data_IF_893762257881
#
_entry.id   IF_893762257881
#
_cell.length_a   1.000
_cell.length_b   1.000
_cell.length_c   1.000
_cell.angle_alpha   90.00
_cell.angle_beta   90.00
_cell.angle_gamma   90.00
#
_symmetry.space_group_name_H-M   'P 1'
#
loop_
_entity.id
_entity.type
_entity.pdbx_description
1 polymer ?
#
# COMPACT_ATOMS: atom_id res chain seq x y z
N UNK A 1 -22.98 -10.92 15.81
CA UNK A 1 -21.63 -11.68 15.51
C UNK A 1 -21.62 -12.04 14.35
N UNK A 2 -22.39 -12.45 13.38
CA UNK A 2 -22.23 -12.79 12.05
C UNK A 2 -21.83 -11.53 10.92
N UNK A 3 -22.25 -10.46 11.81
CA UNK A 3 -21.80 -9.19 11.00
C UNK A 3 -20.49 -8.66 10.72
N UNK A 4 -19.57 -8.90 11.94
CA UNK A 4 -18.42 -8.71 12.09
C UNK A 4 -17.62 -9.54 11.64
N UNK A 5 -17.49 -10.74 11.49
CA UNK A 5 -16.91 -12.13 10.38
C UNK A 5 -16.79 -11.80 9.02
N UNK A 6 -18.19 -11.25 8.32
CA UNK A 6 -18.26 -10.71 6.93
C UNK A 6 -17.78 -9.35 7.19
N UNK A 7 -18.06 -8.47 7.45
CA UNK A 7 -17.37 -6.91 7.56
C UNK A 7 -15.54 -7.09 7.63
N UNK A 8 -15.23 -7.65 8.53
CA UNK A 8 -13.90 -7.90 8.64
C UNK A 8 -12.99 -8.74 7.63
N UNK A 9 -13.85 -9.99 6.94
CA UNK A 9 -13.13 -10.58 5.73
C UNK A 9 -13.53 -9.75 4.85
N UNK A 10 -14.11 -8.86 4.61
CA UNK A 10 -14.22 -7.64 3.26
C UNK A 10 -13.39 -6.80 3.33
N UNK A 11 -13.18 -6.00 4.67
CA UNK A 11 -12.06 -5.43 4.89
C UNK A 11 -10.61 -5.83 4.33
N UNK A 12 -9.97 -7.00 5.22
CA UNK A 12 -8.92 -7.59 4.89
C UNK A 12 -8.67 -7.79 3.44
N UNK A 13 -9.83 -8.26 2.41
CA UNK A 13 -9.21 -8.54 1.18
C UNK A 13 -9.06 -7.34 0.31
N UNK A 14 -9.84 -5.90 1.15
CA UNK A 14 -9.76 -4.75 0.38
C UNK A 14 -8.56 -4.09 0.78
N UNK A 15 -8.00 -4.13 1.74
CA UNK A 15 -5.98 -3.89 2.10
C UNK A 15 -5.48 -5.01 1.48
N UNK A 16 -5.53 -6.28 1.41
CA UNK A 16 -4.54 -6.68 0.56
C UNK A 16 -4.59 -6.33 -0.65
N UNK A 17 -5.65 -6.03 -1.32
CA UNK A 17 -6.07 -5.67 -2.80
C UNK A 17 -5.32 -4.26 -2.88
N UNK A 18 -5.68 -3.13 -2.12
CA UNK A 18 -5.08 -1.75 -1.82
C UNK A 18 -3.41 -1.71 -1.96
N UNK A 19 -3.01 -2.89 -0.92
CA UNK A 19 -1.39 -2.92 -0.44
C UNK A 19 -0.65 -3.72 -2.09
N UNK A 20 -1.42 -4.33 -3.01
CA UNK A 20 -0.83 -5.02 -4.10
C UNK A 20 -0.58 -3.90 -4.99
N UNK A 21 -1.79 -2.40 -5.14
CA UNK A 21 -1.39 -1.56 -6.01
C UNK A 21 -0.40 -0.94 -5.54
N UNK A 22 -0.31 -0.85 -4.38
CA UNK A 22 1.26 0.39 -4.31
C UNK A 22 2.43 -0.67 -4.28
N UNK A 23 2.23 -1.91 -4.05
CA UNK A 23 3.04 -3.28 -4.14
C UNK A 23 3.84 -3.07 -5.96
N UNK A 24 2.70 -2.66 -6.57
CA UNK A 24 2.79 -2.88 -8.35
C UNK A 24 3.71 -1.48 -8.66
N UNK A 25 3.15 -0.46 -8.33
CA UNK A 25 4.03 0.69 -8.22
C UNK A 25 5.16 0.91 -8.09
N UNK A 26 5.50 0.23 -6.70
CA UNK A 26 7.24 0.13 -6.49
C UNK A 26 8.56 -0.78 -7.25
N UNK A 27 7.33 -1.58 -7.88
CA UNK A 27 8.38 -2.49 -8.28
C UNK A 27 8.66 -1.88 -9.75
N UNK A 28 7.06 -1.42 -10.18
CA UNK A 28 7.54 -0.22 -11.51
C UNK A 28 8.50 0.26 -11.40
N UNK A 29 8.77 1.45 -10.60
CA UNK A 29 9.64 2.62 -10.21
C UNK A 29 11.13 1.83 -10.05
N UNK A 30 11.07 0.28 -9.37
CA UNK A 30 12.57 -0.27 -9.02
C UNK A 30 12.85 -0.33 -10.52
N UNK A 31 12.14 -1.11 -11.31
CA UNK A 31 12.67 -1.72 -12.26
C UNK A 31 13.20 -0.55 -13.09
N UNK A 32 12.55 1.13 -13.12
CA UNK A 32 13.24 1.75 -14.20
C UNK A 32 14.75 1.90 -13.36
N UNK A 33 15.49 1.94 -12.16
CA UNK A 33 16.74 1.67 -11.94
C UNK A 33 17.83 1.07 -12.18
N UNK A 34 16.85 -0.31 -11.98
CA UNK A 34 17.72 -1.55 -11.99
C UNK A 34 17.33 -2.18 -13.32
N UNK A 35 16.69 -2.20 -14.21
CA UNK A 35 16.34 -3.31 -15.48
C UNK A 35 16.43 -2.53 -16.67
N UNK A 36 15.56 -1.04 -16.83
CA UNK A 36 14.61 -1.21 -18.07
C UNK A 36 14.11 0.45 -17.68
N UNK A 37 15.40 1.80 -17.76
CA UNK A 37 14.59 2.69 -17.89
C UNK A 37 13.42 3.34 -19.06
N UNK A 38 13.42 2.56 -19.84
CA UNK A 38 11.88 2.75 -21.11
C UNK A 38 10.40 2.85 -20.19
N UNK A 39 10.95 2.42 -18.77
CA UNK A 39 9.80 1.97 -17.79
C UNK A 39 8.96 3.33 -17.38
N UNK A 40 9.90 4.31 -17.70
CA UNK A 40 9.79 5.73 -17.10
C UNK A 40 8.30 6.03 -17.44
N UNK A 41 7.66 5.98 -18.56
CA UNK A 41 6.32 6.78 -18.39
C UNK A 41 5.06 5.61 -18.49
N UNK A 42 5.52 4.29 -17.97
CA UNK A 42 3.87 3.54 -17.22
C UNK A 42 4.28 3.81 -15.68
N UNK A 43 5.48 3.85 -15.12
CA UNK A 43 5.59 4.03 -13.74
C UNK A 43 5.00 5.55 -13.24
N UNK A 44 5.51 6.35 -13.97
CA UNK A 44 5.10 7.38 -14.28
C UNK A 44 3.06 7.79 -14.13
N UNK A 45 2.68 6.97 -14.94
CA UNK A 45 1.19 6.69 -15.24
C UNK A 45 0.34 5.57 -14.15
N UNK A 46 1.25 5.15 -13.58
CA UNK A 46 0.82 4.21 -12.33
C UNK A 46 1.19 5.06 -11.00
N UNK A 47 2.28 5.94 -11.11
CA UNK A 47 2.08 6.78 -9.78
C UNK A 47 0.65 7.49 -9.35
N UNK A 48 0.17 8.41 -10.65
CA UNK A 48 -1.11 9.04 -10.15
C UNK A 48 -2.16 8.08 -8.98
N UNK A 49 -1.92 7.12 -9.46
CA UNK A 49 -2.82 6.58 -8.53
C UNK A 49 -2.20 6.13 -7.15
N UNK A 50 -0.94 6.36 -6.87
CA UNK A 50 -0.31 5.64 -5.86
C UNK A 50 -0.99 6.36 -4.15
N UNK A 51 -0.97 7.28 -4.42
CA UNK A 51 -1.57 8.18 -3.33
C UNK A 51 -3.22 7.62 -2.47
N UNK A 52 -3.80 7.37 -3.58
CA UNK A 52 -5.15 6.90 -4.09
C UNK A 52 -5.53 5.69 -3.00
N UNK A 53 -4.30 4.74 -3.41
CA UNK A 53 -4.27 3.30 -3.12
C UNK A 53 -3.78 2.94 -1.74
N UNK A 54 -2.82 4.32 -1.24
CA UNK A 54 -2.09 4.26 0.32
C UNK A 54 -2.83 4.84 1.16
N UNK A 55 -3.61 5.91 0.51
CA UNK A 55 -4.95 6.64 1.48
C UNK A 55 -6.12 5.54 1.27
N UNK A 56 -6.41 4.75 0.71
CA UNK A 56 -7.30 3.70 0.96
C UNK A 56 -6.77 2.58 1.94
N UNK A 57 -5.61 2.34 1.91
CA UNK A 57 -5.19 0.91 3.04
C UNK A 57 -5.31 1.58 4.19
N UNK A 58 -4.83 2.88 4.38
CA UNK A 58 -4.67 3.57 5.72
C UNK A 58 -6.07 3.89 6.26
N UNK A 59 -6.90 4.00 5.45
CA UNK A 59 -8.37 4.58 5.97
C UNK A 59 -8.88 2.72 6.26
N UNK A 60 -8.77 1.39 5.45
CA UNK A 60 -9.21 0.64 5.92
C UNK A 60 -8.17 -0.40 7.08
N UNK A 61 -6.96 0.13 7.35
CA UNK A 61 -6.68 -0.82 8.08
C UNK A 61 -6.92 0.14 9.79
N UNK A 62 -7.47 1.46 9.70
CA UNK A 62 -7.86 2.13 10.99
C UNK A 62 -8.98 1.65 11.08
N UNK A 63 -10.11 1.25 10.08
CA UNK A 63 -11.52 0.89 10.41
C UNK A 63 -11.34 -0.87 10.70
N UNK A 64 -10.45 -1.50 10.70
CA UNK A 64 -10.06 -2.66 10.95
C UNK A 64 -9.46 -2.25 12.04
N UNK A 65 -9.06 -1.39 12.99
CA UNK A 65 -8.52 -1.30 14.06
C UNK A 65 -9.67 -1.32 14.83
N UNK A 66 -10.24 -0.35 14.59
CA UNK A 66 -12.10 0.22 15.37
C UNK A 66 -12.57 -1.11 15.78
N UNK A 67 -13.39 -1.58 14.54
CA UNK A 67 -14.35 -3.20 14.29
C UNK A 67 -13.46 -3.95 15.54
N UNK A 68 -12.09 -4.17 15.48
CA UNK A 68 -11.49 -5.67 16.01
C UNK A 68 -11.14 -5.14 17.51
N UNK A 69 -11.43 -3.31 18.11
CA UNK A 69 -11.60 -2.87 19.56
C UNK A 69 -12.88 -2.87 19.84
N UNK A 70 -13.82 -2.39 19.25
CA UNK A 70 -15.43 -2.45 19.66
C UNK A 70 -15.71 -3.98 19.90
N UNK A 71 -15.00 -4.74 19.42
CA UNK A 71 -15.74 -6.43 19.48
C UNK A 71 -14.43 -7.12 20.18
N UNK A 72 -13.73 -6.54 21.32
CA UNK A 72 -12.83 -6.50 22.41
C UNK A 72 -12.01 -7.94 21.51
N UNK A 73 -11.41 -7.80 20.52
CA UNK A 73 -10.73 -8.54 19.87
C UNK A 73 -9.13 -8.12 19.57
N UNK A 74 -8.46 -7.05 19.97
CA UNK A 74 -7.40 -6.27 19.65
C UNK A 74 -6.06 -7.33 20.06
N UNK A 75 -6.30 -8.21 20.21
CA UNK A 75 -5.58 -9.48 20.48
C UNK A 75 -5.53 -10.45 18.61
N UNK A 76 -6.50 -10.21 18.15
CA UNK A 76 -6.94 -11.03 16.60
C UNK A 76 -6.13 -10.19 15.70
N UNK A 77 -6.37 -9.09 16.21
CA UNK A 77 -5.51 -7.27 14.68
C UNK A 77 -4.75 -6.75 15.30
N UNK A 78 -3.86 -5.71 15.26
CA UNK A 78 -3.32 -6.15 14.02
C UNK A 78 -2.35 -7.36 14.62
N UNK A 79 -2.13 -8.25 13.91
CA UNK A 79 -1.11 -9.57 13.95
C UNK A 79 0.49 -9.12 13.35
N UNK A 80 0.86 -10.15 13.92
CA UNK A 80 3.05 -9.61 13.07
C UNK A 80 3.16 -9.47 11.91
N UNK A 81 1.72 -10.45 10.90
CA UNK A 81 2.16 -10.35 9.66
C UNK A 81 1.39 -8.92 9.04
N UNK A 82 0.20 -8.39 9.62
CA UNK A 82 -0.69 -7.33 9.22
C UNK A 82 0.31 -6.38 9.88
N UNK A 83 1.27 -6.06 10.93
CA UNK A 83 2.04 -5.21 11.25
C UNK A 83 2.89 -4.85 9.70
N UNK A 84 4.04 -5.94 9.50
CA UNK A 84 4.55 -6.16 8.72
C UNK A 84 4.10 -5.56 6.93
N UNK A 85 2.96 -5.82 7.01
CA UNK A 85 2.18 -5.39 5.50
C UNK A 85 2.22 -4.22 5.86
N UNK A 86 1.67 -3.29 6.70
CA UNK A 86 1.60 -2.03 6.64
C UNK A 86 2.92 -1.40 7.07
N UNK A 87 3.80 -1.65 7.47
CA UNK A 87 5.11 -1.27 7.27
C UNK A 87 5.71 -1.02 5.85
N UNK A 88 5.51 -2.48 5.05
CA UNK A 88 6.23 -2.59 3.86
C UNK A 88 4.96 -1.67 2.74
N UNK A 89 3.90 -1.46 2.93
CA UNK A 89 3.23 -0.14 2.41
C UNK A 89 3.59 1.06 2.20
N UNK A 90 3.95 0.99 3.70
CA UNK A 90 4.29 2.97 3.87
C UNK A 90 6.09 2.97 3.31
N UNK A 91 6.98 1.73 3.57
CA UNK A 91 7.64 1.95 2.98
C UNK A 91 7.94 1.97 1.23
N UNK A 92 7.26 1.26 1.01
CA UNK A 92 6.87 1.24 -0.53
C UNK A 92 6.47 2.26 -1.51
N UNK A 93 5.57 2.74 -0.40
CA UNK A 93 4.87 4.20 -0.99
C UNK A 93 5.98 5.52 -0.68
N UNK A 94 7.15 5.03 0.34
CA UNK A 94 7.80 6.40 0.51
C UNK A 94 9.44 6.25 -0.81
N UNK A 95 9.58 5.25 -1.24
CA UNK A 95 10.30 4.79 -2.50
C UNK A 95 10.06 5.63 -3.76
N UNK A 96 8.39 4.94 -3.74
CA UNK A 96 8.03 5.30 -4.75
C UNK A 96 8.18 7.05 -5.09
N UNK A 97 7.81 7.36 -4.31
CA UNK A 97 7.92 8.79 -4.11
C UNK A 97 9.20 9.23 -4.18
N UNK A 98 10.07 8.62 -3.65
CA UNK A 98 11.40 9.27 -4.05
C UNK A 98 12.02 9.29 -4.92
N UNK A 99 11.39 7.96 -5.82
CA UNK A 99 11.80 7.32 -7.70
C UNK A 99 11.32 8.96 -7.96
N UNK A 100 9.58 8.95 -8.20
CA UNK A 100 9.12 9.71 -8.85
C UNK A 100 9.71 11.36 -9.14
N UNK A 101 10.13 11.76 -7.39
CA UNK A 101 11.24 12.86 -7.51
C UNK A 101 12.11 13.00 -8.45
N UNK A 102 12.52 12.10 -8.36
CA UNK A 102 14.42 11.49 -8.70
C UNK A 102 13.84 11.96 -10.55
N UNK A 103 13.17 11.38 -10.61
CA UNK A 103 12.80 11.48 -12.17
C UNK A 103 12.28 12.91 -12.61
N UNK A 104 11.33 13.87 -11.60
CA UNK A 104 11.21 15.14 -11.73
C UNK A 104 11.83 16.33 -12.00
N UNK A 105 13.23 15.85 -11.30
CA UNK A 105 14.72 17.33 -10.45
C UNK A 105 15.68 16.48 -11.56
N UNK A 106 15.58 15.85 -12.30
CA UNK A 106 16.63 15.26 -13.07
C UNK A 106 18.06 15.03 -12.26
N UNK A 107 18.02 14.13 -11.44
CA UNK A 107 18.84 13.84 -10.50
C UNK A 107 19.41 12.63 -11.29
N UNK A 108 19.54 12.59 -12.42
CA UNK A 108 19.70 11.00 -13.06
C UNK A 108 20.19 11.28 -14.27
N UNK A 109 21.15 11.94 -14.41
CA UNK A 109 22.18 11.96 -15.79
C UNK A 109 23.57 12.33 -15.21
#
# INVERSE_FOLDING_TARGET
MEDFDKTSKSLKRKLISSSKEVDAVYEAGKAINETDPSKTATFKGMFHELEKYFSKFESIWEELVDIYDDCGRTADFPSSTDKRLQANVREYYYKSNTIYEGLMHNKFF
#
